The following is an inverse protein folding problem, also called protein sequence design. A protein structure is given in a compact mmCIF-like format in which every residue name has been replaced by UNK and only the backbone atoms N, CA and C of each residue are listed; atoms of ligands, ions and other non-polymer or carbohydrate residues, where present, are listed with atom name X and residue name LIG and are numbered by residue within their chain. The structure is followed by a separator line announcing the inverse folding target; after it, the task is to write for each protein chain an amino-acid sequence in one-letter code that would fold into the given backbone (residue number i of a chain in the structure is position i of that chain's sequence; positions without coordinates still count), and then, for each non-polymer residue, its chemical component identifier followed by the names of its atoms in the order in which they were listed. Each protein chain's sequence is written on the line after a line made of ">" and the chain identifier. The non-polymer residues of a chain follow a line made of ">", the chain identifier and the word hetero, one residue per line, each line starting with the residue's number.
data_IF_571173853288
#
_entry.id   IF_571173853288
#
_cell.length_a   1.000
_cell.length_b   1.000
_cell.length_c   1.000
_cell.angle_alpha   90.00
_cell.angle_beta   90.00
_cell.angle_gamma   90.00
#
_symmetry.space_group_name_H-M   'P 1'
#
loop_
_entity.id
_entity.type
_entity.pdbx_description
1 polymer ?
#
# COMPACT_ATOMS: atom_id res chain seq x y z
N UNK A 1 20.56 0.28 -50.97
CA UNK A 1 21.21 1.07 -49.10
C UNK A 1 20.49 2.30 -49.53
N UNK A 2 19.60 2.84 -48.55
CA UNK A 2 19.22 3.99 -47.89
C UNK A 2 19.29 3.86 -46.86
N UNK A 3 20.67 4.92 -45.97
CA UNK A 3 20.72 5.87 -45.14
C UNK A 3 19.26 5.54 -44.11
N UNK A 4 19.66 5.18 -42.95
CA UNK A 4 19.54 5.50 -41.55
C UNK A 4 19.16 6.96 -41.18
N UNK A 5 18.34 7.99 -40.77
CA UNK A 5 18.31 9.22 -40.44
C UNK A 5 18.11 8.55 -38.82
N UNK A 6 18.94 8.60 -38.11
CA UNK A 6 19.25 8.21 -36.72
C UNK A 6 19.27 10.57 -36.04
N UNK A 7 18.17 10.91 -35.87
CA UNK A 7 17.06 12.19 -35.72
C UNK A 7 15.67 11.79 -34.61
N UNK A 8 15.61 11.10 -33.90
CA UNK A 8 14.40 10.96 -33.73
C UNK A 8 14.65 11.56 -32.19
N UNK A 9 14.91 13.01 -31.61
CA UNK A 9 14.91 13.72 -30.80
C UNK A 9 13.39 13.36 -29.85
N UNK A 10 13.89 12.70 -28.71
CA UNK A 10 12.83 12.73 -27.69
C UNK A 10 12.44 14.07 -27.23
N UNK A 11 11.39 14.35 -26.44
CA UNK A 11 10.97 15.48 -26.43
C UNK A 11 10.77 15.39 -24.81
N UNK A 12 12.35 15.87 -23.77
CA UNK A 12 12.24 16.42 -22.84
C UNK A 12 11.27 17.49 -22.54
N UNK A 13 10.35 16.94 -21.31
CA UNK A 13 9.56 18.12 -20.82
C UNK A 13 9.32 18.53 -19.71
N UNK A 14 10.70 19.20 -19.36
CA UNK A 14 10.77 19.83 -18.26
C UNK A 14 9.53 20.91 -17.75
N UNK A 15 8.62 20.71 -17.06
CA UNK A 15 7.91 21.33 -16.56
C UNK A 15 7.35 20.76 -14.56
N UNK A 16 7.94 21.26 -13.98
CA UNK A 16 7.42 20.76 -12.31
C UNK A 16 6.35 21.98 -12.16
N UNK A 17 5.08 21.65 -12.47
CA UNK A 17 3.82 22.10 -11.93
C UNK A 17 3.24 20.85 -11.68
N UNK A 18 2.69 21.31 -9.86
CA UNK A 18 1.79 20.18 -9.38
C UNK A 18 0.03 21.16 -9.81
N UNK A 19 0.34 20.85 -11.04
CA UNK A 19 -0.96 20.68 -11.62
C UNK A 19 -1.55 19.59 -11.54
N UNK A 20 -2.93 19.56 -11.42
CA UNK A 20 -3.62 18.16 -12.01
C UNK A 20 -3.32 18.11 -13.33
N UNK A 21 -2.56 16.62 -13.71
CA UNK A 21 -2.40 16.20 -15.09
C UNK A 21 -3.59 15.73 -15.41
N UNK A 22 -4.50 16.32 -16.53
CA UNK A 22 -5.61 15.51 -17.63
C UNK A 22 -5.03 13.94 -18.01
N UNK A 23 -6.02 13.42 -17.37
CA UNK A 23 -5.73 11.73 -17.86
C UNK A 23 -5.86 11.91 -19.52
N UNK A 24 -5.27 10.91 -19.68
CA UNK A 24 -5.33 10.57 -21.04
C UNK A 24 -6.27 9.97 -21.90
N UNK A 25 -6.92 10.25 -22.98
CA UNK A 25 -8.37 9.15 -23.54
C UNK A 25 -8.36 7.71 -23.57
N UNK A 26 -9.16 7.39 -22.60
CA UNK A 26 -9.38 5.93 -22.36
C UNK A 26 -9.34 5.37 -23.59
N UNK A 27 -8.75 3.94 -23.12
CA UNK A 27 -9.37 2.70 -24.95
C UNK A 27 -10.16 2.09 -24.41
N UNK A 28 -10.93 2.46 -25.67
CA UNK A 28 -12.19 2.14 -26.06
C UNK A 28 -12.22 1.09 -26.91
N UNK A 29 -11.36 0.47 -27.82
CA UNK A 29 -11.62 -0.28 -28.53
C UNK A 29 -12.12 -1.49 -28.56
N UNK A 30 -11.48 -2.05 -27.83
CA UNK A 30 -10.96 -3.26 -27.27
C UNK A 30 -11.41 -3.81 -25.76
N UNK A 31 -11.75 -2.95 -25.00
CA UNK A 31 -12.20 -3.12 -23.56
C UNK A 31 -13.66 -2.75 -23.30
N UNK A 32 -14.40 -3.22 -22.58
CA UNK A 32 -16.22 -3.06 -22.02
C UNK A 32 -16.51 -2.43 -21.45
N UNK A 33 -14.92 -1.44 -20.79
CA UNK A 33 -15.09 -0.20 -19.82
C UNK A 33 -13.89 0.67 -20.52
N UNK A 34 -14.01 1.93 -20.15
CA UNK A 34 -12.41 2.68 -20.36
C UNK A 34 -11.62 2.38 -19.75
N UNK A 35 -10.57 2.12 -20.17
CA UNK A 35 -9.43 1.62 -19.63
C UNK A 35 -8.11 2.43 -19.84
N UNK A 36 -7.72 3.41 -18.83
CA UNK A 36 -6.38 4.73 -18.79
C UNK A 36 -5.13 3.60 -18.86
N UNK A 37 -4.93 2.73 -17.99
CA UNK A 37 -3.54 1.72 -18.43
C UNK A 37 -3.39 1.26 -19.79
N UNK A 38 -2.24 1.57 -20.57
CA UNK A 38 -1.80 0.53 -21.71
C UNK A 38 -0.40 0.19 -21.55
N UNK A 39 -0.57 -0.87 -22.27
CA UNK A 39 1.23 -1.13 -22.64
C UNK A 39 1.90 0.17 -23.38
N UNK A 40 3.48 0.43 -23.54
CA UNK A 40 4.08 1.08 -24.72
C UNK A 40 3.73 1.29 -26.10
N UNK A 41 2.93 -0.14 -26.22
CA UNK A 41 2.44 -0.06 -27.58
C UNK A 41 1.10 0.77 -27.96
N UNK A 42 0.71 0.97 -26.85
CA UNK A 42 -0.67 1.97 -26.87
C UNK A 42 -1.69 0.69 -26.87
N UNK A 43 -1.43 -0.89 -26.80
CA UNK A 43 -2.31 -1.81 -26.51
C UNK A 43 -3.08 -2.01 -25.02
N UNK A 44 -4.14 -3.08 -24.90
CA UNK A 44 -4.76 -2.88 -23.74
C UNK A 44 -4.00 -3.87 -23.00
N UNK A 45 -3.91 -3.88 -21.32
CA UNK A 45 -3.16 -4.89 -20.60
C UNK A 45 -3.88 -5.86 -20.61
N UNK A 46 -3.14 -7.25 -20.90
CA UNK A 46 -3.78 -8.68 -20.99
C UNK A 46 -3.34 -9.54 -20.12
N UNK A 47 -3.31 -10.25 -18.90
CA UNK A 47 -2.86 -10.88 -18.23
C UNK A 47 -3.16 -12.63 -19.19
N UNK A 48 -1.70 -13.14 -19.55
CA UNK A 48 -1.37 -14.56 -19.86
C UNK A 48 -2.43 -15.36 -19.30
N UNK A 49 -1.66 -15.71 -18.13
CA UNK A 49 -1.85 -16.58 -17.37
C UNK A 49 -3.50 -16.60 -16.81
N UNK A 50 -4.57 -15.66 -16.53
CA UNK A 50 -5.69 -15.76 -16.18
C UNK A 50 -6.79 -15.75 -17.33
N UNK A 51 -5.71 -15.34 -18.82
CA UNK A 51 -6.85 -15.30 -19.88
C UNK A 51 -7.73 -13.94 -20.50
N UNK A 52 -7.32 -12.82 -19.69
CA UNK A 52 -8.06 -11.58 -19.15
C UNK A 52 -7.64 -10.66 -19.30
N UNK A 53 -8.22 -9.35 -20.05
CA UNK A 53 -7.71 -8.15 -19.64
C UNK A 53 -7.39 -8.04 -18.22
N UNK A 54 -6.56 -6.92 -18.27
CA UNK A 54 -6.64 -6.30 -16.53
C UNK A 54 -7.37 -4.85 -16.64
N UNK A 55 -8.32 -4.79 -16.14
CA UNK A 55 -8.14 -3.51 -15.50
C UNK A 55 -7.02 -2.50 -14.79
N UNK A 56 -7.40 -1.34 -14.93
CA UNK A 56 -6.35 -0.42 -14.48
C UNK A 56 -5.94 -0.44 -13.59
N UNK A 57 -4.76 -0.27 -12.66
CA UNK A 57 -4.07 -0.85 -11.44
C UNK A 57 -4.23 -2.50 -10.82
N UNK A 58 -4.62 -3.17 -12.05
CA UNK A 58 -4.55 -4.50 -11.97
C UNK A 58 -3.44 -5.17 -11.69
N UNK A 59 -2.60 -6.70 -10.91
CA UNK A 59 -1.57 -7.23 -11.41
C UNK A 59 -1.95 -8.49 -11.16
N UNK A 60 -1.18 -9.21 -11.97
CA UNK A 60 -1.27 -11.11 -11.44
C UNK A 60 -0.08 -11.40 -10.53
N UNK A 61 -0.81 -11.86 -9.39
CA UNK A 61 -0.07 -12.48 -8.65
C UNK A 61 0.49 -13.72 -9.00
N UNK A 62 1.59 -14.20 -8.68
CA UNK A 62 1.98 -15.67 -8.77
C UNK A 62 1.27 -16.53 -7.77
N UNK A 63 1.77 -16.08 -6.48
CA UNK A 63 1.80 -16.65 -4.96
C UNK A 63 0.19 -17.06 -4.99
N UNK A 64 -1.09 -16.10 -5.51
CA UNK A 64 -2.28 -16.37 -5.25
C UNK A 64 -2.50 -16.57 -6.64
N UNK A 65 -2.12 -16.80 -7.41
CA UNK A 65 -2.35 -17.73 -9.17
C UNK A 65 -3.91 -16.93 -9.46
N UNK A 66 -3.69 -15.64 -9.53
CA UNK A 66 -4.95 -14.79 -9.69
C UNK A 66 -4.45 -13.52 -10.05
N UNK A 67 -5.59 -12.52 -10.81
CA UNK A 67 -5.17 -11.48 -11.12
C UNK A 67 -5.98 -10.64 -9.68
N UNK A 68 -5.25 -9.57 -9.12
CA UNK A 68 -5.84 -8.55 -8.06
C UNK A 68 -5.62 -6.90 -8.40
N UNK A 69 -7.03 -6.71 -7.93
CA UNK A 69 -7.71 -5.33 -8.54
C UNK A 69 -7.05 -4.51 -7.56
N UNK A 70 -6.44 -3.50 -8.01
CA UNK A 70 -5.47 -2.16 -7.18
C UNK A 70 -4.72 -2.84 -6.57
N UNK A 71 -3.91 -3.96 -7.04
CA UNK A 71 -2.72 -4.49 -6.19
C UNK A 71 -1.56 -4.03 -5.43
N UNK A 72 -1.40 -3.99 -4.45
CA UNK A 72 -0.55 -3.45 -3.72
C UNK A 72 0.81 -4.43 -3.62
N UNK A 73 0.55 -5.07 -2.90
CA UNK A 73 1.81 -6.43 -2.99
C UNK A 73 0.90 -7.74 -2.17
N UNK A 74 1.85 -8.93 -2.72
CA UNK A 74 1.89 -10.29 -2.00
C UNK A 74 2.54 -9.92 -1.23
N UNK A 75 1.48 -10.35 0.52
CA UNK A 75 2.11 -10.17 1.87
C UNK A 75 1.90 -11.55 2.33
N UNK A 76 2.86 -11.93 2.68
CA UNK A 76 3.44 -13.09 3.34
C UNK A 76 3.36 -13.64 4.69
N UNK A 77 2.93 -12.35 5.18
CA UNK A 77 2.86 -12.50 6.67
C UNK A 77 0.85 -12.69 7.10
N UNK A 78 0.57 -12.23 6.21
CA UNK A 78 -1.14 -12.26 6.27
C UNK A 78 -1.58 -13.62 4.73
N UNK A 79 -0.59 -14.26 4.55
CA UNK A 79 -0.83 -15.29 3.51
C UNK A 79 -1.41 -14.77 2.40
N UNK A 80 -1.52 -13.66 1.74
CA UNK A 80 -2.37 -13.10 1.01
C UNK A 80 -2.48 -11.77 0.28
N UNK A 81 -2.58 -11.18 -1.04
CA UNK A 81 -2.38 -9.79 -1.59
C UNK A 81 -3.26 -9.06 -0.67
N UNK A 82 -2.63 -7.76 -0.49
CA UNK A 82 -3.11 -6.75 -0.25
C UNK A 82 -3.35 -5.75 -1.86
N UNK A 83 -5.00 -5.54 -1.58
CA UNK A 83 -5.07 -5.09 -3.03
C UNK A 83 -6.54 -4.32 -2.86
N UNK A 84 -7.54 -3.76 -3.80
CA UNK A 84 -8.64 -2.91 -3.75
C UNK A 84 -9.59 -3.69 -2.57
N UNK A 85 -10.25 -4.96 -2.32
CA UNK A 85 -10.72 -5.56 -1.06
C UNK A 85 -9.65 -5.41 -0.14
N UNK A 86 -9.09 -5.51 0.45
CA UNK A 86 -8.23 -5.32 1.75
C UNK A 86 -7.67 -4.54 1.87
N UNK A 87 -6.85 -3.38 1.04
CA UNK A 87 -6.14 -2.04 1.90
C UNK A 87 -6.70 -1.36 2.73
N UNK A 88 -7.93 -1.10 3.47
CA UNK A 88 -8.32 -0.65 4.51
C UNK A 88 -8.22 -1.69 5.53
N UNK A 89 -8.40 -2.98 5.75
CA UNK A 89 -8.32 -4.05 6.80
C UNK A 89 -6.80 -3.87 6.95
N UNK A 90 -5.53 -3.56 5.86
CA UNK A 90 -4.16 -4.13 6.10
C UNK A 90 -3.94 -2.27 6.70
N UNK A 91 -4.59 -1.38 6.41
CA UNK A 91 -3.57 -0.42 6.97
C UNK A 91 -4.41 -0.38 8.67
N UNK A 92 -5.34 -0.90 8.93
CA UNK A 92 -5.83 -1.27 10.11
C UNK A 92 -5.20 -2.13 11.02
N UNK A 93 -4.91 -3.10 10.54
CA UNK A 93 -3.54 -3.66 11.53
C UNK A 93 -2.37 -2.79 11.05
N UNK A 94 -1.95 -2.40 10.69
CA UNK A 94 -0.71 -1.76 10.60
C UNK A 94 -0.70 -0.51 11.44
N UNK A 95 -1.80 -0.05 11.95
CA UNK A 95 -2.29 0.80 12.90
C UNK A 95 -2.37 0.02 14.36
N UNK A 96 -2.86 -0.57 14.40
CA UNK A 96 -3.47 -1.32 16.05
C UNK A 96 -2.03 -2.25 16.67
N UNK A 97 -1.72 -3.28 15.51
CA UNK A 97 -0.42 -3.56 15.94
C UNK A 97 0.45 -2.96 16.62
N UNK A 98 1.37 -2.06 15.93
CA UNK A 98 2.44 -1.23 16.83
C UNK A 98 1.72 -0.63 17.84
N UNK A 99 0.51 -0.22 17.99
CA UNK A 99 -0.07 1.20 19.03
C UNK A 99 -0.06 -0.44 20.50
N UNK A 100 -0.84 -1.60 19.93
CA UNK A 100 -0.87 -2.47 21.04
C UNK A 100 0.73 -2.91 21.55
N UNK A 101 1.48 -3.23 21.05
CA UNK A 101 2.95 -3.68 20.83
C UNK A 101 3.72 -2.29 21.88
N UNK A 102 3.66 -1.11 21.99
CA UNK A 102 3.73 0.60 21.96
C UNK A 102 3.24 0.38 23.78
N UNK A 103 2.03 0.14 23.48
CA UNK A 103 1.00 -0.16 24.69
C UNK A 103 1.89 -0.74 26.13
N UNK A 104 2.37 -2.43 25.33
CA UNK A 104 2.40 -3.43 26.65
C UNK A 104 3.96 -3.18 26.39
N UNK A 105 4.59 -2.59 25.93
CA UNK A 105 6.37 -2.09 26.22
C UNK A 105 6.19 -1.18 27.22
N UNK A 106 5.39 0.23 27.03
CA UNK A 106 5.27 1.09 27.90
C UNK A 106 5.39 0.79 29.13
N UNK A 107 3.83 -0.09 29.28
CA UNK A 107 3.14 -0.70 30.60
C UNK A 107 4.13 -1.55 31.57
N UNK A 108 4.99 -2.26 30.43
CA UNK A 108 6.32 -3.56 31.27
C UNK A 108 7.27 -2.18 31.61
N UNK A 109 7.88 -0.82 30.55
CA UNK A 109 8.54 -0.63 31.79
C UNK A 109 8.17 0.21 32.98
N UNK A 110 7.58 1.03 32.38
CA UNK A 110 6.17 1.15 33.66
C UNK A 110 6.24 0.54 34.77
N UNK A 111 6.00 -1.25 34.91
CA UNK A 111 6.01 -1.75 35.90
C UNK A 111 7.53 -2.25 36.84
N UNK A 112 8.20 -1.70 36.19
CA UNK A 112 10.24 -1.96 36.15
C UNK A 112 10.25 -1.15 36.96
N UNK A 113 9.83 0.25 36.48
CA UNK A 113 10.44 1.57 37.28
C UNK A 113 9.30 1.26 38.99
N UNK A 114 8.46 1.06 38.93
CA UNK A 114 7.68 1.36 40.54
C UNK A 114 7.16 -0.25 40.86
N UNK A 115 8.42 -1.12 40.57
CA UNK A 115 8.40 -2.34 41.64
C UNK A 115 9.53 -2.09 42.61
N UNK A 116 9.07 -1.95 44.04
CA UNK A 116 10.09 -1.53 45.08
C UNK A 116 11.31 -3.06 45.37
N UNK A 117 10.23 -3.70 45.24
CA UNK A 117 11.37 -5.74 45.70
C UNK A 117 10.87 -6.26 44.05
N UNK A 118 12.37 -6.67 43.71
CA UNK A 118 12.74 -7.89 43.05
C UNK A 118 12.62 -9.25 43.78
N UNK A 119 11.54 -9.93 43.35
CA UNK A 119 12.04 -11.43 43.74
C UNK A 119 12.54 -12.37 42.62
N UNK A 120 13.48 -13.42 43.25
CA UNK A 120 14.48 -13.64 42.80
C UNK A 120 14.03 -14.80 42.17
N UNK A 121 12.83 -15.64 42.85
CA UNK A 121 12.13 -17.00 41.89
C UNK A 121 11.17 -16.47 40.59
N UNK A 122 11.23 -14.96 40.42
CA UNK A 122 10.02 -15.10 39.60
C UNK A 122 11.22 -14.42 38.40
N UNK A 123 12.53 -14.53 38.22
CA UNK A 123 13.72 -13.55 37.71
C UNK A 123 13.13 -14.23 36.41
N UNK A 124 13.42 -15.42 35.95
CA UNK A 124 13.24 -15.96 34.80
C UNK A 124 11.93 -15.64 33.81
N UNK A 125 10.76 -15.54 34.83
CA UNK A 125 9.68 -14.92 34.11
C UNK A 125 9.53 -13.61 33.49
N UNK A 126 10.26 -12.66 34.31
CA UNK A 126 10.71 -11.33 34.57
C UNK A 126 11.39 -11.25 32.96
N UNK A 127 12.53 -11.47 33.54
CA UNK A 127 13.67 -11.47 31.90
C UNK A 127 12.87 -12.06 30.84
N UNK A 128 12.21 -12.82 30.38
CA UNK A 128 11.66 -13.36 29.46
C UNK A 128 10.50 -12.33 29.34
N UNK A 129 9.43 -11.65 29.94
CA UNK A 129 8.75 -11.10 29.51
C UNK A 129 9.14 -9.43 29.17
N UNK A 130 10.36 -9.65 30.18
CA UNK A 130 11.22 -7.81 29.43
C UNK A 130 11.39 -7.93 28.05
N UNK A 131 12.37 -9.18 27.63
CA UNK A 131 12.77 -9.63 26.57
C UNK A 131 11.81 -9.77 25.38
N UNK A 132 10.93 -10.22 25.47
CA UNK A 132 9.68 -10.22 24.52
C UNK A 132 9.19 -8.61 24.71
N UNK A 133 8.95 -7.95 25.36
CA UNK A 133 8.13 -6.76 25.42
C UNK A 133 9.23 -5.64 24.41
N UNK A 134 10.71 -5.75 24.82
CA UNK A 134 11.28 -5.16 24.03
C UNK A 134 11.75 -5.67 22.44
N UNK A 135 11.50 -7.21 22.05
CA UNK A 135 11.58 -7.39 20.94
C UNK A 135 9.93 -6.73 20.30
N UNK A 136 9.10 -6.35 20.51
CA UNK A 136 7.65 -5.92 20.11
C UNK A 136 7.45 -4.90 20.75
N UNK A 137 8.17 -4.18 20.67
CA UNK A 137 8.53 -2.77 20.77
C UNK A 137 9.10 -2.54 19.40
N UNK A 138 10.54 -2.77 19.11
CA UNK A 138 11.25 -2.64 18.10
C UNK A 138 10.62 -3.17 17.11
N UNK A 139 9.75 -4.81 17.11
CA UNK A 139 8.92 -4.37 16.14
C UNK A 139 7.61 -3.39 15.84
N UNK A 140 7.49 -3.11 17.16
CA UNK A 140 6.36 -1.83 16.70
C UNK A 140 7.08 -0.48 16.05
N UNK A 141 7.90 -0.27 16.63
CA UNK A 141 8.67 1.08 15.42
C UNK A 141 8.91 0.52 14.37
N UNK A 142 9.14 -0.39 14.22
CA UNK A 142 9.24 -0.78 12.70
C UNK A 142 7.93 -0.79 11.68
N UNK A 143 7.17 -1.66 12.18
CA UNK A 143 5.66 -1.50 11.54
C UNK A 143 4.98 0.06 11.59
N UNK A 144 5.41 1.19 12.35
CA UNK A 144 4.70 2.25 12.33
C UNK A 144 5.40 3.17 11.32
N UNK A 145 6.87 2.94 10.53
CA UNK A 145 7.80 3.39 10.06
C UNK A 145 6.99 2.86 8.69
N UNK A 146 6.37 1.56 8.79
CA UNK A 146 5.94 0.79 7.29
C UNK A 146 4.28 1.19 7.33
N UNK A 147 3.63 1.63 8.42
CA UNK A 147 2.30 2.45 8.29
C UNK A 147 2.41 3.61 7.82
N UNK A 148 3.23 4.97 8.54
CA UNK A 148 3.58 6.14 7.96
C UNK A 148 3.52 6.01 6.09
N UNK A 149 4.40 4.90 6.01
CA UNK A 149 4.72 4.92 4.53
C UNK A 149 3.79 4.78 3.95
N UNK A 150 2.68 3.61 4.14
CA UNK A 150 1.37 3.43 3.30
C UNK A 150 0.31 3.71 3.61
N UNK A 151 0.42 5.13 5.00
CA UNK A 151 -0.30 6.39 4.90
C UNK A 151 0.05 7.37 3.74
N UNK A 152 1.22 7.64 3.41
CA UNK A 152 1.77 8.61 2.34
C UNK A 152 1.29 7.98 0.76
N UNK A 153 1.18 6.71 0.64
CA UNK A 153 0.41 6.08 -0.42
C UNK A 153 -0.61 6.17 -0.53
N UNK A 154 -1.48 5.83 0.39
CA UNK A 154 -3.40 6.75 0.58
C UNK A 154 -3.06 7.72 0.08
N UNK A 155 -2.87 8.97 0.85
CA UNK A 155 -2.58 10.18 0.99
C UNK A 155 -2.71 10.54 -0.95
N UNK A 156 -1.31 9.81 -1.84
CA UNK A 156 -1.23 9.98 -3.23
C UNK A 156 -1.41 9.37 -3.89
N UNK A 157 -2.94 8.22 -3.12
CA UNK A 157 -3.54 7.56 -4.30
C UNK A 157 -2.60 6.28 -5.11
N UNK A 158 -1.33 6.34 -4.68
CA UNK A 158 -0.46 4.97 -5.68
C UNK A 158 -0.77 4.02 -4.48
N UNK A 159 -0.39 2.48 -5.39
CA UNK A 159 0.55 0.85 -4.67
C UNK A 159 1.73 1.51 -4.95
N UNK A 160 2.45 0.25 -4.15
CA UNK A 160 3.72 0.62 -3.65
C UNK A 160 4.43 -0.18 -5.47
N UNK A 161 3.85 -0.42 -5.86
CA UNK A 161 4.15 -1.20 -7.58
C UNK A 161 3.72 -0.02 -8.08
N UNK A 162 3.15 0.72 -8.07
CA UNK A 162 2.72 2.12 -9.19
C UNK A 162 4.21 3.21 -8.70
N UNK A 163 4.41 2.82 -7.43
CA UNK A 163 5.67 3.71 -7.04
C UNK A 163 7.01 3.16 -7.86
N UNK A 164 7.17 1.96 -7.97
CA UNK A 164 8.37 1.24 -8.04
C UNK A 164 8.60 0.96 -9.68
N UNK A 165 7.13 1.18 -10.19
CA UNK A 165 7.10 0.57 -11.61
C UNK A 165 7.45 2.07 -12.59
N UNK A 166 7.91 2.75 -11.73
CA UNK A 166 9.20 4.15 -12.35
C UNK A 166 8.07 4.90 -13.55
N UNK A 167 6.55 5.19 -13.58
CA UNK A 167 5.59 5.62 -14.04
C UNK A 167 5.54 7.06 -14.10
N UNK A 168 5.93 7.60 -14.57
CA UNK A 168 6.55 8.96 -14.57
C UNK A 168 5.49 10.12 -14.26
N UNK A 169 4.43 9.40 -14.07
CA UNK A 169 3.04 10.84 -13.55
C UNK A 169 1.98 9.53 -12.37
N UNK A 170 1.33 10.19 -11.41
CA UNK A 170 0.62 9.96 -10.62
C UNK A 170 -0.85 10.45 -11.44
N UNK A 171 -1.19 9.60 -12.01
CA UNK A 171 -2.31 9.72 -12.58
C UNK A 171 -3.83 9.82 -11.42
N UNK A 172 -3.72 9.23 -10.77
CA UNK A 172 -4.87 8.82 -9.33
C UNK A 172 -5.07 9.77 -8.60
N UNK A 173 -4.14 10.81 -8.09
CA UNK A 173 -4.27 11.84 -6.86
C UNK A 173 -5.49 12.13 -7.40
N UNK A 174 -6.43 12.48 -6.46
CA UNK A 174 -7.66 13.53 -6.14
C UNK A 174 -7.42 14.83 -5.24
N UNK A 175 -6.63 14.61 -4.34
CA UNK A 175 -6.50 15.10 -3.19
C UNK A 175 -6.59 14.37 -1.75
N UNK A 176 -5.83 14.28 -1.08
CA UNK A 176 -5.47 13.45 -0.11
C UNK A 176 -6.69 13.09 0.89
N UNK A 177 -7.87 14.25 0.85
CA UNK A 177 -8.77 13.99 1.53
C UNK A 177 -9.27 12.83 0.66
N UNK A 178 -9.45 12.92 -1.01
CA UNK A 178 -10.84 12.35 -1.51
C UNK A 178 -9.95 10.87 -1.81
N UNK A 179 -8.83 10.94 -1.89
CA UNK A 179 -8.13 9.67 -2.40
C UNK A 179 -8.22 8.77 -0.64
N UNK A 180 -7.95 9.32 0.75
CA UNK A 180 -8.39 8.34 1.81
C UNK A 180 -9.89 8.10 1.27
N UNK A 181 -10.62 8.63 1.40
CA UNK A 181 -12.25 8.36 1.44
C UNK A 181 -12.48 6.99 -0.06
N UNK A 182 -11.27 6.92 -1.09
CA UNK A 182 -11.58 5.99 -1.94
C UNK A 182 -11.13 4.38 -1.26
N UNK A 183 -10.31 4.92 -0.28
CA UNK A 183 -9.96 3.40 0.69
C UNK A 183 -10.81 3.39 1.80
N UNK A 184 -11.06 4.48 2.53
CA UNK A 184 -12.04 4.01 4.15
C UNK A 184 -13.73 4.21 3.78
N UNK A 185 -13.95 5.40 2.89
CA UNK A 185 -15.48 5.26 2.29
C UNK A 185 -15.13 6.67 2.75
N UNK A 186 -16.65 7.79 2.96
CA UNK A 186 -17.46 8.42 3.10
C UNK A 186 -17.70 8.53 4.41
N UNK A 187 -18.36 7.59 5.54
CA UNK A 187 -18.35 7.72 6.52
C UNK A 187 -16.77 7.71 7.78
N UNK A 188 -16.76 9.04 7.87
CA UNK A 188 -15.36 9.07 8.73
C UNK A 188 -15.40 8.41 10.15
N UNK A 189 -16.24 8.61 10.66
CA UNK A 189 -16.83 7.73 12.14
C UNK A 189 -16.60 6.21 12.23
N UNK A 190 -16.69 5.17 10.19
CA UNK A 190 -16.22 3.99 10.58
C UNK A 190 -14.95 3.43 10.11
N UNK A 191 -14.35 4.61 9.45
CA UNK A 191 -12.37 4.49 9.17
C UNK A 191 -12.06 4.02 10.14
N UNK A 192 -11.84 3.83 11.46
CA UNK A 192 -11.30 2.63 12.43
C UNK A 192 -12.00 1.16 12.58
N UNK A 193 -13.25 1.30 12.27
CA UNK A 193 -13.56 -0.19 12.36
C UNK A 193 -13.43 -1.04 11.47
N UNK A 194 -12.34 -2.10 11.42
CA UNK A 194 -12.14 -3.14 10.38
C UNK A 194 -13.69 -4.00 9.79
N UNK A 195 -14.86 -3.11 9.57
CA UNK A 195 -15.98 -2.56 8.13
C UNK A 195 -15.01 -2.73 6.87
N UNK A 196 -16.38 -3.57 5.97
CA UNK A 196 -15.66 -2.80 4.29
C UNK A 196 -16.76 -1.56 4.25
N UNK A 197 -15.98 -0.31 3.58
CA UNK A 197 -16.28 0.82 3.75
C UNK A 197 -15.62 1.01 2.16
N UNK A 198 -14.69 0.67 1.83
CA UNK A 198 -14.65 1.22 0.12
C UNK A 198 -15.34 1.43 -0.64
N UNK A 199 -15.25 2.21 -1.37
CA UNK A 199 -16.38 2.55 -2.53
C UNK A 199 -15.86 1.50 -3.66
N UNK A 200 -16.68 1.60 -4.71
CA UNK A 200 -16.47 0.49 -5.79
C UNK A 200 -16.05 1.52 -6.62
#
# INVERSE_FOLDING_TARGET
>A
APFINDNAKEPRDHTTSRGHLRKPEPVVDEARYPVWESKSSGAIRFCRKCKCPKPDRAHHCSDCNRCVLKMDHHCPWINNCVGFANQKFFLLFLFYIPVCALWIAGTAVHYVFYRPNFDPQLSICYINFMASTLVAGIFGVSLLFFFCFHLRLVCENQTTIEVFEKSGRNLWDQGAWHNTTQVFGPKWYLWPLPISTTPG
#
